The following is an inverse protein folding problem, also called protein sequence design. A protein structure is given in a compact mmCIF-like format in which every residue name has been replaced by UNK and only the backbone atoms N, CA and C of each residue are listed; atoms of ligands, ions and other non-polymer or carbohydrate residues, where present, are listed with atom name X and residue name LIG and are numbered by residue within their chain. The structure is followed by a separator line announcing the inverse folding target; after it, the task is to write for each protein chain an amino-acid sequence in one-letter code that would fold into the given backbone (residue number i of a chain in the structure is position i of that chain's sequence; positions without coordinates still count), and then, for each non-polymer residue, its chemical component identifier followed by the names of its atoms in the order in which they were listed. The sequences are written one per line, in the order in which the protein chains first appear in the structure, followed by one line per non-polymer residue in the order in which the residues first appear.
data_IF_194499399293
#
_entry.id   IF_194499399293
#
_cell.length_a   1.000
_cell.length_b   1.000
_cell.length_c   1.000
_cell.angle_alpha   90.00
_cell.angle_beta   90.00
_cell.angle_gamma   90.00
#
_symmetry.space_group_name_H-M   'P 1'
#
loop_
_entity.id
_entity.type
_entity.pdbx_description
1 polymer ?
#
# COMPACT_ATOMS: atom_id res chain seq x y z
N UNK A 1 31.28 -29.95 29.57
CA UNK A 1 31.01 -28.71 28.73
C UNK A 1 29.91 -28.81 27.62
N UNK A 2 28.80 -28.60 27.64
CA UNK A 2 28.00 -28.01 27.05
C UNK A 2 28.19 -27.87 25.83
N UNK A 3 27.70 -28.49 24.24
CA UNK A 3 27.99 -28.34 23.08
C UNK A 3 27.18 -26.66 22.61
N UNK A 4 27.42 -26.28 21.62
CA UNK A 4 27.07 -25.06 21.01
C UNK A 4 25.40 -25.52 20.44
N UNK A 5 24.47 -24.87 21.00
CA UNK A 5 23.41 -24.76 20.91
C UNK A 5 22.48 -23.76 19.63
N UNK A 6 21.56 -24.11 19.01
CA UNK A 6 21.03 -23.33 17.83
C UNK A 6 20.73 -21.35 18.61
N UNK A 7 20.30 -21.64 19.71
CA UNK A 7 20.37 -20.44 20.74
C UNK A 7 21.67 -19.67 20.51
N UNK A 8 22.97 -20.75 20.64
CA UNK A 8 24.42 -20.07 20.51
C UNK A 8 24.39 -19.52 19.38
N UNK A 9 24.00 -19.67 18.08
CA UNK A 9 24.22 -19.43 16.67
C UNK A 9 23.37 -18.49 16.36
N UNK A 10 22.33 -17.57 17.40
CA UNK A 10 21.71 -16.64 17.17
C UNK A 10 19.93 -16.80 16.83
N UNK A 11 19.39 -17.91 16.70
CA UNK A 11 18.11 -18.52 16.90
C UNK A 11 17.80 -19.04 18.07
N UNK A 12 16.30 -18.06 18.66
CA UNK A 12 15.83 -18.59 19.57
C UNK A 12 14.55 -19.21 19.65
N UNK A 13 14.07 -20.53 19.15
CA UNK A 13 13.23 -21.36 18.78
C UNK A 13 11.95 -20.80 19.74
N UNK A 14 12.33 -20.82 20.91
CA UNK A 14 11.50 -20.58 21.81
C UNK A 14 10.91 -19.18 21.86
N UNK A 15 11.24 -17.88 20.99
CA UNK A 15 10.65 -16.66 20.87
C UNK A 15 9.89 -17.02 19.37
N UNK A 16 10.23 -17.51 18.43
CA UNK A 16 9.51 -17.50 17.31
C UNK A 16 8.22 -18.61 17.63
N UNK A 17 7.84 -19.65 18.94
CA UNK A 17 6.88 -20.16 19.25
C UNK A 17 6.38 -19.73 20.27
N UNK A 18 6.84 -18.04 20.73
CA UNK A 18 6.27 -17.41 21.25
C UNK A 18 4.86 -16.38 20.74
N UNK A 19 5.66 -15.75 19.71
CA UNK A 19 5.29 -14.89 18.41
C UNK A 19 4.15 -15.98 18.34
N UNK A 20 4.21 -16.65 17.33
CA UNK A 20 3.15 -17.60 16.88
C UNK A 20 1.90 -17.83 18.16
N UNK A 21 1.70 -18.09 19.15
CA UNK A 21 0.75 -17.88 19.99
C UNK A 21 0.16 -16.63 20.60
N UNK A 22 1.51 -15.10 20.46
CA UNK A 22 0.41 -13.97 20.31
C UNK A 22 -0.12 -13.30 19.09
N UNK A 23 0.23 -13.98 17.83
CA UNK A 23 -0.47 -13.85 16.68
C UNK A 23 -1.74 -14.88 15.94
N UNK A 24 -1.60 -15.50 16.51
CA UNK A 24 -2.80 -16.55 16.36
C UNK A 24 -4.36 -15.73 16.65
N UNK A 25 -4.12 -14.89 17.71
CA UNK A 25 -5.76 -14.63 17.80
C UNK A 25 -5.68 -13.37 17.04
N UNK A 26 -4.39 -12.70 16.86
CA UNK A 26 -4.91 -10.80 15.69
C UNK A 26 -5.26 -11.94 14.25
N UNK A 27 -4.95 -13.13 14.19
CA UNK A 27 -5.19 -13.54 12.36
C UNK A 27 -6.73 -14.28 12.46
N UNK A 28 -7.03 -14.41 14.02
CA UNK A 28 -8.22 -14.90 13.80
C UNK A 28 -9.19 -14.26 13.46
N UNK A 29 -8.95 -12.82 14.21
CA UNK A 29 -9.70 -11.54 13.68
C UNK A 29 -9.94 -11.59 12.21
N UNK A 30 -9.29 -11.57 11.73
CA UNK A 30 -9.35 -11.18 10.35
C UNK A 30 -10.10 -12.49 9.43
N UNK A 31 -10.40 -13.99 9.93
CA UNK A 31 -11.11 -15.11 9.32
C UNK A 31 -12.37 -14.63 8.43
N UNK A 32 -12.09 -14.81 7.28
CA UNK A 32 -12.95 -14.97 6.17
C UNK A 32 -13.94 -15.99 6.81
N UNK A 33 -15.38 -16.48 5.77
CA UNK A 33 -16.07 -17.70 5.58
C UNK A 33 -15.61 -18.42 4.61
N UNK A 34 -14.14 -17.67 4.02
CA UNK A 34 -13.67 -18.78 3.22
C UNK A 34 -12.18 -19.82 3.88
N UNK A 35 -11.78 -19.33 5.00
CA UNK A 35 -10.70 -20.08 5.45
C UNK A 35 -10.75 -20.98 6.36
N UNK A 36 -10.07 -22.12 6.02
CA UNK A 36 -10.46 -23.32 6.43
C UNK A 36 -8.77 -23.48 7.40
N UNK A 37 -9.63 -23.60 8.80
CA UNK A 37 -8.52 -24.37 9.81
C UNK A 37 -8.10 -22.76 10.53
N UNK A 38 -7.04 -22.73 11.22
CA UNK A 38 -6.12 -21.42 11.52
C UNK A 38 -4.41 -21.48 11.84
N UNK A 39 -3.75 -20.74 11.88
CA UNK A 39 -2.09 -20.62 11.67
C UNK A 39 -1.69 -21.66 12.62
N UNK A 40 -0.67 -22.03 12.49
CA UNK A 40 0.15 -22.68 12.73
C UNK A 40 0.25 -24.45 12.48
N UNK A 41 -0.66 -24.48 10.93
CA UNK A 41 0.22 -25.93 10.05
C UNK A 41 0.64 -25.09 9.58
N UNK A 42 1.30 -26.56 8.79
CA UNK A 42 2.39 -26.00 7.01
C UNK A 42 1.47 -25.09 6.30
N UNK A 43 0.21 -25.06 6.03
CA UNK A 43 -0.59 -24.38 4.76
C UNK A 43 -1.64 -23.89 5.16
N UNK A 44 -1.57 -22.77 4.87
CA UNK A 44 -3.23 -22.21 5.08
C UNK A 44 -3.78 -22.72 3.63
N UNK A 45 -5.35 -23.06 4.26
CA UNK A 45 -6.35 -23.32 3.01
C UNK A 45 -7.26 -22.34 2.90
N UNK A 46 -8.00 -21.98 1.83
CA UNK A 46 -8.89 -20.73 1.40
C UNK A 46 -9.78 -21.65 0.39
N UNK A 47 -10.84 -21.92 0.50
CA UNK A 47 -12.28 -22.23 -0.64
C UNK A 47 -12.03 -20.77 -1.59
N UNK A 48 -12.35 -20.77 -2.82
CA UNK A 48 -12.52 -19.61 -4.13
C UNK A 48 -14.33 -19.53 -3.45
N UNK A 49 -14.81 -18.04 -3.41
CA UNK A 49 -16.30 -17.93 -3.39
C UNK A 49 -17.18 -18.18 -4.00
N UNK A 50 -18.29 -19.00 -3.91
CA UNK A 50 -19.41 -19.68 -5.04
C UNK A 50 -20.20 -18.59 -5.93
N UNK A 51 -19.78 -17.38 -5.43
CA UNK A 51 -21.11 -16.12 -5.96
C UNK A 51 -19.84 -15.52 -7.42
N UNK A 52 -18.26 -15.93 -7.56
CA UNK A 52 -17.76 -15.69 -8.70
C UNK A 52 -17.88 -17.15 -9.55
N UNK A 53 -18.45 -16.29 -10.93
CA UNK A 53 -18.63 -17.36 -12.00
C UNK A 53 -17.14 -17.39 -12.88
N UNK A 54 -16.36 -18.58 -12.97
CA UNK A 54 -15.28 -18.42 -14.31
C UNK A 54 -14.00 -17.94 -13.24
N UNK A 55 -13.75 -18.25 -12.16
CA UNK A 55 -12.64 -17.30 -11.32
C UNK A 55 -11.41 -17.25 -11.67
N UNK A 56 -10.66 -16.16 -11.64
CA UNK A 56 -9.57 -15.77 -12.22
C UNK A 56 -8.46 -15.81 -10.56
N UNK A 57 -7.63 -15.97 -10.02
CA UNK A 57 -6.78 -15.74 -9.27
C UNK A 57 -5.97 -14.45 -9.91
N UNK A 58 -6.09 -13.36 -8.71
CA UNK A 58 -5.16 -12.68 -8.73
C UNK A 58 -4.18 -12.22 -7.74
N UNK A 59 -2.80 -11.80 -8.02
CA UNK A 59 -1.38 -11.98 -7.15
C UNK A 59 -0.94 -10.99 -6.82
N UNK A 60 -0.57 -10.49 -6.04
CA UNK A 60 0.24 -9.31 -5.75
C UNK A 60 1.89 -9.25 -4.66
N UNK A 61 2.33 -9.04 -4.99
CA UNK A 61 4.00 -9.28 -3.91
C UNK A 61 4.09 -7.60 -3.50
N UNK A 62 4.78 -7.08 -2.53
CA UNK A 62 5.38 -6.11 -2.17
C UNK A 62 6.06 -5.81 -1.24
N UNK A 63 6.95 -4.92 -0.94
CA UNK A 63 7.74 -4.48 0.71
C UNK A 63 7.00 -3.30 1.42
N UNK A 64 7.73 -2.95 1.87
CA UNK A 64 7.27 -1.72 2.66
C UNK A 64 8.70 -0.70 2.23
N UNK A 65 9.87 -0.99 2.42
CA UNK A 65 10.70 -0.09 1.61
C UNK A 65 11.48 0.35 2.70
N UNK A 66 12.03 1.33 2.81
CA UNK A 66 12.89 2.26 3.39
C UNK A 66 12.15 3.34 4.46
N UNK A 67 10.50 3.41 4.35
CA UNK A 67 10.17 3.61 5.38
C UNK A 67 10.28 3.09 6.97
N UNK A 68 10.65 1.84 6.98
CA UNK A 68 10.89 1.06 7.58
C UNK A 68 12.01 1.75 8.75
N UNK A 69 13.05 2.27 8.48
CA UNK A 69 14.09 3.32 8.82
C UNK A 69 13.72 3.73 9.81
N UNK A 70 12.19 4.75 9.39
CA UNK A 70 11.79 5.44 10.62
C UNK A 70 10.82 4.82 11.67
N UNK A 71 10.48 3.66 11.50
CA UNK A 71 9.97 2.66 12.06
C UNK A 71 10.61 2.23 13.72
N UNK A 72 12.04 2.07 13.11
CA UNK A 72 13.41 1.94 13.97
C UNK A 72 13.79 3.16 14.63
N UNK A 73 13.95 3.67 14.21
CA UNK A 73 14.15 5.38 14.58
C UNK A 73 13.34 5.86 15.42
N UNK A 74 11.86 5.47 15.54
CA UNK A 74 10.59 5.86 16.13
C UNK A 74 10.60 4.72 17.72
N UNK A 75 10.84 3.47 17.60
CA UNK A 75 10.11 2.21 17.92
C UNK A 75 9.00 2.21 17.82
N UNK A 76 8.65 2.83 16.67
CA UNK A 76 6.82 2.57 16.13
C UNK A 76 6.45 1.35 14.99
N UNK A 77 6.13 0.36 15.22
CA UNK A 77 6.10 -0.65 14.56
C UNK A 77 4.31 -1.26 13.82
N UNK A 78 3.39 -1.00 14.86
CA UNK A 78 2.21 -0.96 14.65
C UNK A 78 1.62 -0.38 13.53
N UNK A 79 1.62 0.46 12.44
CA UNK A 79 1.23 0.94 11.32
C UNK A 79 1.95 0.29 10.47
N UNK A 80 2.94 -0.16 10.36
CA UNK A 80 4.12 -0.48 9.39
C UNK A 80 3.69 -1.80 8.44
N UNK A 81 2.62 -2.48 9.42
CA UNK A 81 1.99 -3.68 8.58
C UNK A 81 0.43 -3.68 7.92
N UNK A 82 0.15 -2.24 8.36
CA UNK A 82 -0.64 -1.63 6.95
C UNK A 82 -0.50 -0.95 5.89
N UNK A 83 0.85 -0.37 5.63
CA UNK A 83 1.78 -0.27 4.67
C UNK A 83 1.86 -1.36 3.58
N UNK A 84 2.61 -2.24 4.46
CA UNK A 84 2.22 -3.59 3.76
C UNK A 84 1.22 -4.05 3.15
N UNK A 85 0.31 -4.94 4.04
CA UNK A 85 -0.86 -4.62 2.95
C UNK A 85 -1.77 -3.86 2.17
N UNK A 86 -1.50 -2.60 2.64
CA UNK A 86 -1.95 -1.57 1.23
C UNK A 86 -1.05 -1.36 -0.29
N UNK A 87 0.07 -1.90 0.20
CA UNK A 87 0.94 -1.43 -0.91
C UNK A 87 0.64 -3.51 -1.86
N UNK A 88 0.51 -4.69 -1.42
CA UNK A 88 0.08 -5.26 -2.10
C UNK A 88 -1.18 -5.47 -2.41
N UNK A 89 -2.22 -4.90 -1.64
CA UNK A 89 -3.72 -5.19 -1.92
C UNK A 89 -3.85 -4.16 -2.93
N UNK A 90 -3.67 -2.88 -2.92
CA UNK A 90 -3.86 -1.99 -3.82
C UNK A 90 -3.77 -2.39 -5.41
N UNK A 91 -2.75 -2.94 -5.50
CA UNK A 91 -2.67 -3.40 -6.68
C UNK A 91 -3.23 -4.46 -7.38
N UNK A 92 -3.79 -5.39 -6.69
CA UNK A 92 -4.65 -6.69 -7.10
C UNK A 92 -5.82 -5.52 -7.43
N UNK A 93 -6.22 -4.93 -6.63
CA UNK A 93 -7.87 -4.06 -6.91
C UNK A 93 -7.86 -3.58 -7.99
N UNK A 94 -6.78 -3.08 -8.56
CA UNK A 94 -6.75 -2.25 -10.12
C UNK A 94 -7.55 -3.58 -11.07
N UNK A 95 -7.18 -4.13 -10.89
CA UNK A 95 -8.09 -5.68 -11.98
C UNK A 95 -9.29 -5.85 -11.92
N UNK A 96 -9.85 -5.17 -10.48
CA UNK A 96 -11.19 -5.57 -10.43
C UNK A 96 -11.35 -6.88 -9.29
N UNK A 97 -10.06 -7.36 -8.91
CA UNK A 97 -10.10 -8.46 -7.88
C UNK A 97 -10.77 -8.32 -6.56
N UNK A 98 -11.59 -8.86 -6.06
CA UNK A 98 -11.93 -8.85 -4.43
C UNK A 98 -10.57 -9.85 -3.64
N UNK A 99 -9.98 -9.13 -2.74
CA UNK A 99 -9.17 -9.89 -2.37
C UNK A 99 -9.56 -11.05 -1.09
N UNK A 100 -8.86 -12.03 -1.33
CA UNK A 100 -9.39 -13.27 -0.41
C UNK A 100 -8.14 -13.36 0.92
N UNK A 101 -7.09 -13.57 0.79
CA UNK A 101 -6.01 -13.43 1.65
C UNK A 101 -4.95 -12.97 1.68
N UNK A 102 -4.13 -12.89 2.72
CA UNK A 102 -2.67 -12.28 2.70
C UNK A 102 -1.64 -13.13 3.40
N UNK A 103 -0.30 -13.05 2.75
CA UNK A 103 0.42 -13.75 3.90
C UNK A 103 1.80 -12.50 3.72
N UNK A 104 2.48 -13.03 4.85
CA UNK A 104 3.80 -11.77 5.24
C UNK A 104 5.24 -12.99 5.21
N UNK A 105 5.99 -11.83 5.16
CA UNK A 105 7.50 -13.00 5.16
C UNK A 105 7.99 -11.51 5.88
N UNK A 106 8.18 -12.08 7.41
CA UNK A 106 9.10 -10.86 8.52
C UNK A 106 10.37 -11.63 8.64
N UNK A 107 11.42 -10.78 8.55
CA UNK A 107 12.55 -11.29 8.55
C UNK A 107 13.50 -10.05 9.40
N UNK A 108 14.48 -10.88 10.58
CA UNK A 108 15.18 -10.16 11.05
C UNK A 108 16.48 -10.74 12.01
N UNK A 109 17.32 -10.07 12.06
CA UNK A 109 18.08 -10.32 12.67
C UNK A 109 18.30 -11.25 13.87
N UNK A 110 17.54 -10.76 14.55
CA UNK A 110 17.46 -11.55 16.07
C UNK A 110 15.79 -11.36 16.26
N UNK A 111 14.59 -12.07 16.75
CA UNK A 111 13.37 -11.90 16.85
C UNK A 111 13.51 -11.25 18.26
N UNK A 112 12.62 -10.00 18.28
CA UNK A 112 11.73 -9.52 19.50
C UNK A 112 10.70 -9.50 19.07
N UNK A 113 9.92 -10.15 19.80
CA UNK A 113 8.14 -10.84 20.21
C UNK A 113 7.71 -10.00 20.39
N UNK A 114 7.69 -8.39 21.12
CA UNK A 114 6.81 -7.55 21.34
C UNK A 114 7.04 -6.43 20.06
N UNK A 115 8.12 -6.44 19.15
CA UNK A 115 8.09 -5.66 18.06
C UNK A 115 7.43 -6.63 16.84
N UNK A 116 7.95 -8.13 16.79
CA UNK A 116 6.84 -9.08 15.86
C UNK A 116 5.50 -8.72 15.84
N UNK A 117 4.82 -9.27 17.31
CA UNK A 117 3.70 -8.97 17.43
C UNK A 117 2.53 -7.26 16.97
N UNK A 118 3.85 -6.06 17.52
CA UNK A 118 3.41 -5.46 16.83
C UNK A 118 3.05 -5.13 14.66
N UNK A 119 4.14 -5.70 14.40
CA UNK A 119 3.67 -5.48 12.86
C UNK A 119 2.90 -6.14 12.67
N UNK A 120 2.70 -7.69 12.81
CA UNK A 120 1.74 -8.43 13.06
C UNK A 120 0.11 -7.71 13.40
N UNK A 121 0.32 -7.17 14.02
CA UNK A 121 -1.14 -6.13 14.68
C UNK A 121 -1.21 -5.16 13.28
N UNK A 122 -0.06 -4.24 12.76
CA UNK A 122 -0.31 -3.95 11.48
C UNK A 122 -0.89 -4.31 10.57
N UNK A 123 -0.35 -5.74 10.03
CA UNK A 123 -0.92 -6.79 9.24
C UNK A 123 -2.36 -7.01 9.46
N UNK A 124 -2.44 -7.16 9.96
CA UNK A 124 -3.73 -7.87 10.65
C UNK A 124 -4.77 -6.35 10.37
N UNK A 125 -4.63 -5.47 11.19
CA UNK A 125 -5.32 -4.36 11.08
C UNK A 125 -5.59 -3.84 9.47
N UNK A 126 -4.63 -4.01 8.46
CA UNK A 126 -4.61 -3.91 6.84
C UNK A 126 -5.62 -5.06 6.34
N UNK A 127 -4.99 -6.14 7.05
CA UNK A 127 -6.18 -7.14 6.84
C UNK A 127 -7.87 -6.71 6.64
N UNK A 128 -7.70 -6.68 7.62
CA UNK A 128 -8.99 -5.90 7.87
C UNK A 128 -9.70 -5.08 7.07
N UNK A 129 -8.97 -3.71 6.81
CA UNK A 129 -9.42 -3.17 6.30
C UNK A 129 -9.69 -3.09 4.89
N UNK A 130 -8.44 -4.61 4.33
CA UNK A 130 -9.04 -4.72 3.16
C UNK A 130 -10.11 -6.35 2.61
N UNK A 131 -10.71 -6.27 4.11
CA UNK A 131 -11.78 -7.51 3.96
C UNK A 131 -11.02 -8.95 3.76
N UNK A 132 -9.92 -9.10 3.71
CA UNK A 132 -9.15 -10.47 3.63
C UNK A 132 -8.59 -10.80 4.66
N UNK A 133 -8.14 -11.80 4.72
CA UNK A 133 -7.69 -12.98 5.71
C UNK A 133 -6.43 -12.71 5.73
N UNK A 134 -5.43 -13.02 6.91
CA UNK A 134 -3.95 -12.98 7.16
C UNK A 134 -4.14 -14.55 7.37
N UNK A 135 -3.79 -15.63 6.49
CA UNK A 135 -4.14 -16.82 6.43
C UNK A 135 -2.33 -17.54 6.41
N UNK A 136 -1.79 -16.66 6.98
CA UNK A 136 -0.17 -17.09 6.93
C UNK A 136 0.34 -16.47 7.22
N UNK A 137 2.09 -16.96 7.55
CA UNK A 137 3.53 -15.82 6.44
C UNK A 137 4.81 -17.19 7.49
N UNK A 138 5.57 -16.28 7.20
CA UNK A 138 6.90 -16.82 7.67
C UNK A 138 7.24 -15.61 8.67
N UNK A 139 8.47 -16.31 9.76
CA UNK A 139 9.01 -14.93 10.37
C UNK A 139 10.20 -16.25 10.25
N UNK A 140 11.52 -15.65 10.32
CA UNK A 140 12.85 -15.89 9.97
C UNK A 140 14.19 -14.83 10.54
N UNK A 141 14.65 -15.60 11.48
CA UNK A 141 15.67 -15.22 12.41
C UNK A 141 17.49 -15.83 11.63
N UNK A 142 17.84 -14.26 11.25
CA UNK A 142 18.81 -14.31 9.70
C UNK A 142 20.31 -13.46 10.72
N UNK A 143 20.57 -14.74 11.51
CA UNK A 143 21.87 -13.64 12.44
C UNK A 143 22.62 -13.37 11.58
N UNK A 144 23.24 -11.73 11.99
CA UNK A 144 24.14 -11.01 10.69
C UNK A 144 24.12 -10.81 9.41
N UNK A 145 22.56 -10.88 9.01
CA UNK A 145 21.73 -10.17 7.85
C UNK A 145 21.48 -8.92 7.96
N UNK A 146 21.08 -8.80 9.09
CA UNK A 146 20.23 -7.42 9.54
C UNK A 146 21.06 -6.93 10.67
N UNK A 147 21.06 -5.56 10.65
CA UNK A 147 21.44 -4.84 11.79
C UNK A 147 20.53 -5.46 13.09
N UNK A 148 20.97 -4.98 14.18
CA UNK A 148 20.53 -5.20 15.74
C UNK A 148 18.96 -4.70 15.24
N UNK A 149 18.00 -5.08 15.47
CA UNK A 149 16.30 -4.57 15.87
C UNK A 149 15.50 -3.90 14.25
N UNK A 150 16.48 -4.57 13.57
CA UNK A 150 16.38 -4.18 11.77
C UNK A 150 15.44 -5.61 11.54
N UNK A 151 14.32 -5.25 10.53
CA UNK A 151 13.89 -6.21 9.63
C UNK A 151 13.27 -5.93 8.51
N UNK A 152 12.81 -6.68 7.42
CA UNK A 152 12.21 -6.66 6.60
C UNK A 152 11.29 -7.48 6.26
N UNK A 153 10.08 -6.86 5.38
CA UNK A 153 8.94 -7.55 5.61
C UNK A 153 8.67 -7.39 3.29
N UNK A 154 8.22 -8.65 3.42
CA UNK A 154 7.30 -8.99 2.45
C UNK A 154 6.03 -9.26 2.36
N UNK A 155 5.16 -8.81 1.59
CA UNK A 155 3.72 -8.82 1.52
C UNK A 155 3.07 -9.95 0.66
N UNK A 156 2.04 -10.56 0.43
CA UNK A 156 1.86 -11.55 -0.81
C UNK A 156 0.04 -11.68 -0.68
N UNK A 157 -0.42 -10.93 -1.53
CA UNK A 157 -1.85 -10.59 -1.90
C UNK A 157 -2.63 -11.74 -2.66
N UNK A 158 -3.30 -12.03 -2.31
CA UNK A 158 -4.23 -13.14 -3.06
C UNK A 158 -5.90 -12.83 -3.30
N UNK A 159 -6.35 -12.14 -4.57
CA UNK A 159 -7.70 -11.78 -4.65
C UNK A 159 -8.33 -12.99 -5.82
N UNK A 160 -9.11 -12.87 -6.25
CA UNK A 160 -10.25 -13.53 -6.92
C UNK A 160 -11.55 -12.12 -7.67
N UNK A 161 -11.02 -12.73 -9.34
CA UNK A 161 -12.64 -11.91 -9.69
C UNK A 161 -12.90 -13.22 -11.07
N UNK A 162 -14.33 -12.40 -11.28
CA UNK A 162 -14.64 -13.48 -12.20
C UNK A 162 -14.01 -13.09 -13.97
N UNK A 163 -13.59 -13.80 -14.82
CA UNK A 163 -12.79 -13.49 -15.87
C UNK A 163 -13.24 -12.21 -16.91
N UNK A 164 -14.61 -12.47 -16.60
CA UNK A 164 -15.77 -11.49 -17.54
C UNK A 164 -15.97 -10.00 -16.84
N UNK A 165 -15.12 -9.73 -15.88
CA UNK A 165 -15.10 -9.00 -14.83
C UNK A 165 -13.86 -7.92 -14.73
N UNK A 166 -12.62 -9.07 -15.19
CA UNK A 166 -11.47 -7.96 -14.99
C UNK A 166 -11.65 -6.78 -15.66
N UNK A 167 -10.89 -6.15 -15.08
CA UNK A 167 -10.79 -4.43 -15.18
C UNK A 167 -9.33 -4.28 -16.20
N UNK A 168 -9.16 -4.23 -17.47
CA UNK A 168 -7.90 -4.36 -18.24
C UNK A 168 -7.27 -2.78 -18.77
N UNK A 169 -8.12 -2.02 -18.93
CA UNK A 169 -8.25 -0.73 -19.57
C UNK A 169 -8.55 -0.78 -20.99
N UNK A 170 -9.06 -1.69 -21.55
CA UNK A 170 -9.47 -1.96 -23.11
C UNK A 170 -10.52 -1.37 -23.54
N UNK A 171 -11.66 -0.80 -22.28
CA UNK A 171 -12.88 0.30 -22.40
C UNK A 171 -12.27 1.42 -22.35
N UNK A 172 -10.84 1.76 -22.25
CA UNK A 172 -10.73 3.76 -22.06
C UNK A 172 -11.00 4.38 -23.72
N UNK A 173 -11.31 5.55 -23.58
CA UNK A 173 -11.30 6.50 -24.87
C UNK A 173 -10.74 7.88 -24.06
N UNK A 174 -10.61 8.51 -25.00
CA UNK A 174 -10.73 10.01 -25.19
C UNK A 174 -12.14 10.25 -24.61
N UNK A 175 -11.93 11.40 -23.68
CA UNK A 175 -12.98 11.99 -23.37
C UNK A 175 -13.18 11.55 -21.63
N UNK A 176 -12.44 10.28 -21.53
CA UNK A 176 -12.87 10.09 -19.97
C UNK A 176 -12.41 10.76 -19.00
N UNK A 177 -12.84 10.51 -17.99
CA UNK A 177 -12.66 11.22 -16.89
C UNK A 177 -11.54 10.56 -15.81
N UNK A 178 -10.65 11.17 -15.74
CA UNK A 178 -9.50 10.55 -14.70
C UNK A 178 -10.17 11.23 -13.29
N UNK A 179 -10.38 10.51 -12.24
CA UNK A 179 -10.85 10.86 -10.83
C UNK A 179 -9.36 10.00 -9.75
N UNK A 180 -8.84 11.21 -9.20
CA UNK A 180 -8.32 10.82 -8.41
C UNK A 180 -8.77 10.91 -6.92
N UNK A 181 -8.18 9.71 -5.86
CA UNK A 181 -8.32 9.48 -4.54
C UNK A 181 -7.27 10.27 -3.53
N UNK A 182 -7.70 11.02 -2.64
CA UNK A 182 -6.70 11.06 -1.96
C UNK A 182 -5.42 10.34 -1.40
N UNK A 183 -4.45 10.67 -1.53
CA UNK A 183 -3.44 9.80 -0.22
C UNK A 183 -3.42 10.11 1.14
N UNK A 184 -2.71 9.72 1.97
CA UNK A 184 -2.33 9.81 3.14
C UNK A 184 -1.36 10.22 3.71
N UNK A 185 -0.44 11.01 2.44
CA UNK A 185 0.75 11.55 2.66
C UNK A 185 1.64 10.61 1.86
N UNK A 186 2.65 10.24 2.37
CA UNK A 186 4.23 9.47 1.18
C UNK A 186 3.73 8.27 0.59
N UNK A 187 2.77 7.85 1.63
CA UNK A 187 2.41 6.31 1.23
C UNK A 187 3.44 5.32 1.77
N UNK A 188 4.48 4.75 0.63
CA UNK A 188 5.19 3.93 1.25
C UNK A 188 6.65 3.81 0.21
N UNK A 189 6.51 4.88 -0.73
CA UNK A 189 6.90 5.25 -1.91
C UNK A 189 8.00 6.94 -1.96
N UNK A 190 9.05 6.81 -2.31
CA UNK A 190 10.19 7.81 -2.13
C UNK A 190 10.79 8.48 -0.75
N UNK A 191 10.67 7.58 -0.03
CA UNK A 191 11.34 6.96 1.51
C UNK A 191 12.84 7.73 1.58
N UNK A 192 13.58 6.71 0.90
CA UNK A 192 14.92 7.51 0.22
C UNK A 192 15.13 8.88 0.32
N UNK A 193 14.60 9.00 -0.89
CA UNK A 193 14.71 10.94 -0.82
C UNK A 193 14.15 11.83 0.11
N UNK A 194 12.94 11.49 0.71
CA UNK A 194 12.93 11.99 1.87
C UNK A 194 13.35 12.43 3.18
N UNK A 195 13.74 11.16 3.48
CA UNK A 195 14.35 10.56 4.74
C UNK A 195 16.05 11.88 3.84
N UNK A 196 16.47 11.27 3.42
CA UNK A 196 17.64 12.30 2.44
C UNK A 196 17.75 13.64 3.04
N UNK A 197 16.81 13.96 2.50
CA UNK A 197 16.26 15.56 2.44
C UNK A 197 15.87 15.98 4.03
N UNK A 198 15.14 15.41 4.69
CA UNK A 198 14.49 15.74 5.55
C UNK A 198 15.60 15.39 7.51
N UNK A 199 16.22 14.17 6.95
CA UNK A 199 16.51 13.82 8.13
C UNK A 199 18.09 13.60 8.06
N UNK A 200 19.19 13.56 6.97
CA UNK A 200 20.04 13.67 6.68
C UNK A 200 21.17 14.73 5.94
N UNK A 201 20.34 15.89 5.84
CA UNK A 201 20.95 16.57 5.20
C UNK A 201 21.73 18.00 6.21
N UNK A 202 22.02 18.71 5.49
CA UNK A 202 23.27 19.85 6.25
C UNK A 202 22.04 20.12 7.28
N UNK A 203 20.98 20.57 7.96
CA UNK A 203 20.52 20.98 8.93
C UNK A 203 19.14 20.21 9.44
N UNK A 204 19.46 18.70 9.41
CA UNK A 204 18.44 17.62 9.48
C UNK A 204 17.25 18.25 10.70
N UNK A 205 16.09 17.87 9.94
CA UNK A 205 14.96 17.79 11.05
C UNK A 205 14.52 16.77 12.51
N UNK A 206 14.16 16.91 13.26
CA UNK A 206 13.41 16.04 14.42
C UNK A 206 12.45 15.34 13.45
N UNK A 207 12.57 14.17 14.21
CA UNK A 207 11.63 13.50 14.32
C UNK A 207 10.25 13.64 14.72
N UNK A 208 10.64 14.41 16.26
CA UNK A 208 9.99 15.14 17.46
C UNK A 208 9.50 16.56 17.01
N UNK A 209 9.79 16.84 15.83
CA UNK A 209 9.81 18.79 15.44
C UNK A 209 8.20 18.92 15.01
N UNK A 210 7.84 19.70 15.87
CA UNK A 210 6.61 19.93 15.01
C UNK A 210 6.45 21.28 13.95
N UNK A 211 6.02 20.77 12.64
CA UNK A 211 5.73 21.45 11.78
C UNK A 211 4.37 21.75 11.91
N UNK A 212 4.08 23.53 11.56
CA UNK A 212 2.97 24.17 11.95
C UNK A 212 1.87 23.15 10.96
N UNK A 213 2.10 23.27 10.05
CA UNK A 213 1.24 22.24 8.81
C UNK A 213 0.85 21.06 8.80
N UNK A 214 1.81 20.05 9.77
CA UNK A 214 1.87 18.33 9.64
C UNK A 214 1.92 18.29 10.79
N UNK A 215 1.97 18.86 12.42
CA UNK A 215 1.99 18.15 13.66
C UNK A 215 3.50 17.59 13.54
N UNK A 216 3.39 16.75 14.38
CA UNK A 216 4.96 15.86 14.77
C UNK A 216 5.16 15.23 13.33
N UNK A 217 6.20 15.49 13.06
CA UNK A 217 7.30 15.38 11.33
C UNK A 217 7.44 13.45 11.67
N UNK A 218 7.53 13.14 12.85
CA UNK A 218 7.56 11.75 12.40
C UNK A 218 6.42 11.03 12.13
N UNK A 219 5.30 11.20 13.42
CA UNK A 219 3.53 10.63 12.82
C UNK A 219 2.71 11.26 11.46
N UNK A 220 3.91 12.49 10.45
CA UNK A 220 3.45 12.71 9.21
C UNK A 220 4.03 11.69 8.33
N UNK A 221 5.60 11.16 8.80
CA UNK A 221 6.23 10.38 7.98
C UNK A 221 5.82 8.86 8.29
N UNK A 222 4.92 8.57 9.49
CA UNK A 222 4.57 7.61 9.67
C UNK A 222 3.07 6.96 9.14
N UNK A 223 2.52 8.03 8.78
CA UNK A 223 1.01 7.86 8.18
C UNK A 223 0.87 6.54 7.74
N UNK A 224 -0.08 5.58 7.80
CA UNK A 224 -0.04 4.71 6.99
C UNK A 224 -0.80 4.66 5.47
N UNK A 225 -0.12 3.97 4.27
CA UNK A 225 -0.56 4.10 3.13
C UNK A 225 -2.10 3.96 3.50
N UNK A 226 -3.17 4.43 2.24
CA UNK A 226 -4.07 3.92 2.62
C UNK A 226 -5.00 2.90 1.40
N UNK A 227 -5.85 2.14 2.13
CA UNK A 227 -6.40 0.72 1.51
C UNK A 227 -7.42 1.65 0.65
N UNK A 228 -7.65 1.34 -0.74
CA UNK A 228 -8.42 1.50 -1.24
C UNK A 228 -9.84 0.69 -1.94
N UNK A 229 -9.50 -0.86 -1.24
CA UNK A 229 -10.51 -1.60 -1.53
C UNK A 229 -12.58 -1.28 -1.52
N UNK A 230 -12.78 -0.52 -0.62
CA UNK A 230 -13.91 0.11 -0.81
C UNK A 230 -14.63 1.08 -1.40
N UNK A 231 -13.52 2.15 -2.06
CA UNK A 231 -13.50 2.84 -3.10
C UNK A 231 -13.47 2.24 -4.54
N UNK A 232 -12.97 0.83 -4.39
CA UNK A 232 -12.93 0.03 -5.72
C UNK A 232 -13.77 -0.45 -5.93
N UNK A 233 -14.70 -0.99 -4.82
CA UNK A 233 -15.90 -1.76 -4.77
C UNK A 233 -16.95 -0.88 -5.55
N UNK A 234 -16.90 0.66 -5.03
CA UNK A 234 -17.94 1.47 -5.10
C UNK A 234 -17.57 1.71 -6.41
N UNK A 235 -16.34 1.86 -7.18
CA UNK A 235 -16.07 2.42 -9.11
C UNK A 235 -16.70 0.98 -9.86
N UNK A 236 -16.35 -0.62 -8.96
CA UNK A 236 -16.93 -1.31 -10.23
C UNK A 236 -18.13 -1.48 -10.35
N UNK A 237 -18.86 -0.88 -9.52
CA UNK A 237 -20.49 -0.69 -9.33
C UNK A 237 -20.91 0.34 -10.61
N UNK A 238 -20.16 1.41 -11.01
CA UNK A 238 -20.27 2.59 -12.06
C UNK A 238 -19.70 2.52 -12.60
N UNK A 239 -19.10 1.23 -13.59
CA UNK A 239 -18.72 1.05 -14.63
C UNK A 239 -17.43 1.57 -15.15
N UNK A 240 -16.56 1.68 -14.15
CA UNK A 240 -15.16 2.19 -13.93
C UNK A 240 -14.89 1.27 -14.97
N UNK A 241 -13.80 2.13 -16.29
CA UNK A 241 -12.89 1.43 -17.31
C UNK A 241 -11.05 0.79 -17.22
N UNK A 242 -10.54 1.82 -15.93
CA UNK A 242 -9.49 1.48 -15.57
C UNK A 242 -9.49 2.34 -14.10
N UNK A 243 -8.31 1.44 -13.45
CA UNK A 243 -8.44 1.65 -12.32
C UNK A 243 -6.77 1.63 -11.67
N UNK A 244 -5.85 2.57 -10.64
CA UNK A 244 -4.48 2.89 -10.90
C UNK A 244 -3.69 3.00 -9.76
N UNK A 245 -2.65 2.19 -8.91
CA UNK A 245 -2.23 2.29 -7.76
C UNK A 245 -1.13 3.27 -8.47
N UNK A 246 -0.85 4.23 -7.29
CA UNK A 246 0.23 5.48 -7.72
C UNK A 246 1.09 5.23 -7.01
N UNK A 247 2.35 4.60 -7.01
CA UNK A 247 3.88 3.83 -6.46
C UNK A 247 4.87 4.58 -6.78
N UNK A 248 5.63 4.07 -6.88
CA UNK A 248 7.08 4.76 -7.77
C UNK A 248 6.94 4.82 -8.84
N UNK A 249 7.40 6.08 -9.42
CA UNK A 249 6.72 6.94 -10.79
C UNK A 249 6.12 7.79 -11.15
N UNK A 250 5.19 8.14 -9.75
CA UNK A 250 4.48 8.52 -9.21
C UNK A 250 2.76 8.58 -10.73
N UNK A 251 2.59 9.80 -10.68
CA UNK A 251 1.06 9.49 -11.79
C UNK A 251 1.79 9.72 -13.23
N UNK A 252 2.93 10.27 -13.37
CA UNK A 252 3.33 10.45 -15.06
C UNK A 252 3.85 8.73 -14.98
N UNK A 253 4.16 7.46 -14.43
CA UNK A 253 5.11 6.33 -15.16
C UNK A 253 3.94 5.66 -14.80
N UNK A 254 2.87 5.56 -13.69
CA UNK A 254 2.01 4.87 -13.21
C UNK A 254 0.52 4.56 -14.00
N UNK A 255 -0.12 6.09 -14.53
CA UNK A 255 -1.35 6.12 -15.72
C UNK A 255 -0.97 5.32 -16.72
N UNK A 256 0.01 5.98 -17.45
CA UNK A 256 -0.07 5.10 -18.84
C UNK A 256 0.24 3.44 -18.87
N UNK A 257 0.27 2.59 -17.70
CA UNK A 257 -0.20 1.43 -17.79
C UNK A 257 -1.29 0.79 -17.37
N UNK A 258 -2.26 1.75 -17.73
CA UNK A 258 -3.77 0.98 -18.08
C UNK A 258 -4.26 1.61 -19.14
N UNK A 259 -3.43 2.38 -19.79
CA UNK A 259 -4.21 2.76 -20.88
C UNK A 259 -3.78 1.92 -22.16
N UNK A 260 -4.58 1.69 -23.62
CA UNK A 260 -4.77 1.48 -24.66
C UNK A 260 -3.58 2.14 -25.21
N UNK A 261 -3.11 2.23 -26.17
CA UNK A 261 -2.03 2.32 -27.18
C UNK A 261 -2.33 3.43 -28.12
N UNK A 262 -2.09 4.65 -28.02
CA UNK A 262 -2.55 5.78 -28.47
C UNK A 262 -3.51 6.50 -27.70
N UNK A 263 -3.53 6.52 -26.59
CA UNK A 263 -4.32 7.26 -25.16
C UNK A 263 -2.90 7.90 -24.51
N UNK A 264 -3.11 8.81 -23.98
CA UNK A 264 -2.66 9.20 -22.82
C UNK A 264 -3.70 10.13 -22.05
N UNK A 265 -2.90 10.62 -21.00
CA UNK A 265 -3.78 11.82 -19.75
C UNK A 265 -3.11 13.34 -19.52
N UNK A 266 -4.11 14.08 -19.69
CA UNK A 266 -4.28 15.47 -19.54
C UNK A 266 -4.43 15.37 -18.36
N UNK A 267 -3.52 15.59 -17.46
CA UNK A 267 -3.80 16.38 -15.93
C UNK A 267 -4.10 17.47 -15.47
N UNK A 268 -4.97 18.04 -14.56
CA UNK A 268 -5.27 19.24 -13.96
C UNK A 268 -4.71 19.63 -11.86
N UNK A 269 -3.39 19.95 -12.19
CA UNK A 269 -3.12 19.62 -10.55
C UNK A 269 -3.36 21.03 -9.82
N UNK A 270 -4.17 21.79 -10.86
CA UNK A 270 -4.72 22.58 -9.77
C UNK A 270 -6.47 22.97 -9.48
N UNK A 271 -5.78 20.87 -9.67
CA UNK A 271 -7.51 20.53 -9.01
C UNK A 271 -7.65 20.19 -7.73
N UNK A 272 -7.03 19.54 -7.01
CA UNK A 272 -6.59 19.14 -6.03
C UNK A 272 -5.53 19.83 -4.87
N UNK A 273 -5.26 19.95 -3.86
CA UNK A 273 -3.67 20.54 -3.06
C UNK A 273 -3.61 18.81 -2.27
N UNK A 274 -1.88 19.13 -2.73
CA UNK A 274 -1.23 17.89 -1.92
C UNK A 274 -0.78 18.38 -0.53
N UNK A 275 -0.99 17.36 0.34
CA UNK A 275 0.03 17.02 1.65
C UNK A 275 0.97 18.09 2.10
N UNK A 276 0.66 18.55 2.71
CA UNK A 276 2.20 19.87 3.12
C UNK A 276 3.56 19.47 3.47
N UNK A 277 3.48 17.88 3.35
CA UNK A 277 4.81 17.39 3.18
C UNK A 277 5.34 17.38 2.19
N UNK A 278 4.90 17.10 0.70
CA UNK A 278 5.67 17.54 -0.30
C UNK A 278 6.42 18.21 -0.69
N UNK A 279 5.28 19.67 -0.59
CA UNK A 279 6.41 21.56 -0.32
C UNK A 279 7.69 21.30 0.38
N UNK A 280 7.19 20.45 1.74
CA UNK A 280 8.20 20.85 2.82
C UNK A 280 9.30 19.61 2.35
N UNK A 281 9.16 19.22 1.37
CA UNK A 281 10.24 17.98 1.09
C UNK A 281 11.14 18.87 -0.51
N UNK A 282 10.52 19.24 -1.24
CA UNK A 282 10.32 19.83 -2.25
C UNK A 282 11.55 21.13 -2.07
N UNK A 283 10.85 21.78 -1.28
CA UNK A 283 11.78 23.57 -0.71
C UNK A 283 13.23 23.43 -0.37
N UNK A 284 13.15 22.32 0.62
CA UNK A 284 14.41 21.76 1.49
C UNK A 284 15.37 21.02 0.49
N UNK A 285 14.59 20.07 -0.17
CA UNK A 285 16.09 19.41 -0.98
C UNK A 285 16.13 20.25 -2.52
N UNK A 286 15.67 21.41 -2.63
CA UNK A 286 15.49 22.41 -3.83
C UNK A 286 15.21 21.16 -5.75
N UNK A 287 14.17 20.42 -4.89
CA UNK A 287 13.53 19.29 -5.62
C UNK A 287 12.60 19.81 -6.99
N UNK A 288 13.42 20.09 -8.45
CA UNK A 288 12.70 20.26 -9.40
C UNK A 288 11.34 19.24 -9.68
N UNK A 289 10.24 20.16 -10.08
CA UNK A 289 8.70 19.60 -10.63
C UNK A 289 8.51 18.25 -10.93
N UNK A 290 9.31 18.25 -11.81
CA UNK A 290 9.44 16.81 -12.71
C UNK A 290 9.97 15.87 -11.68
N UNK A 291 10.85 16.11 -10.88
CA UNK A 291 11.48 15.21 -10.15
C UNK A 291 10.02 14.34 -8.82
N UNK A 292 9.44 15.44 -8.56
CA UNK A 292 8.57 15.19 -7.30
C UNK A 292 7.21 14.73 -7.77
N UNK A 293 7.11 15.13 -8.93
CA UNK A 293 6.16 14.22 -9.73
C UNK A 293 6.21 12.76 -10.03
N UNK A 294 7.55 12.29 -10.26
CA UNK A 294 7.84 10.90 -10.21
C UNK A 294 8.32 10.11 -9.30
N UNK A 295 8.85 11.17 -8.61
CA UNK A 295 8.95 10.05 -6.74
C UNK A 295 7.92 9.97 -6.08
N UNK A 296 6.86 10.82 -6.17
CA UNK A 296 5.62 10.84 -4.76
C UNK A 296 4.34 11.11 -5.56
N UNK A 297 3.53 10.32 -5.11
CA UNK A 297 1.91 10.24 -5.68
C UNK A 297 1.71 11.97 -5.54
N UNK A 298 1.96 12.96 -4.79
CA UNK A 298 1.81 14.41 -4.85
C UNK A 298 0.22 14.28 -4.26
N UNK A 299 -0.47 13.60 -3.83
CA UNK A 299 -1.62 13.55 -3.10
C UNK A 299 -2.55 12.81 -3.35
N UNK A 300 -2.06 11.89 -4.52
CA UNK A 300 -2.83 11.11 -5.04
C UNK A 300 -2.56 9.88 -5.07
N UNK A 301 -3.49 9.05 -4.23
CA UNK A 301 -2.88 7.32 -4.15
C UNK A 301 -3.44 6.14 -4.83
N UNK A 302 -4.56 6.54 -5.37
CA UNK A 302 -5.27 5.78 -6.52
C UNK A 302 -6.31 6.73 -7.47
N UNK A 303 -6.07 5.87 -8.90
CA UNK A 303 -7.22 6.80 -9.59
C UNK A 303 -7.84 5.95 -10.58
N UNK A 304 -9.48 6.25 -10.72
CA UNK A 304 -10.15 5.78 -11.44
C UNK A 304 -10.54 6.50 -13.21
N UNK A 305 -10.82 5.60 -13.73
CA UNK A 305 -10.83 6.19 -15.30
C UNK A 305 -12.49 5.68 -15.77
N UNK A 306 -12.75 6.23 -15.94
CA UNK A 306 -14.58 6.58 -15.96
C UNK A 306 -15.45 7.31 -17.11
N UNK A 307 -15.38 6.87 -17.83
CA UNK A 307 -17.07 7.53 -19.05
C UNK A 307 -17.62 8.96 -18.21
N UNK A 308 -17.55 9.88 -19.01
CA UNK A 308 -17.87 11.22 -18.36
C UNK A 308 -19.17 11.06 -18.27
N UNK A 309 -20.12 10.22 -18.47
CA UNK A 309 -21.67 10.52 -17.99
C UNK A 309 -21.50 10.19 -16.74
N UNK A 310 -20.44 8.94 -16.54
CA UNK A 310 -20.78 8.60 -15.28
C UNK A 310 -20.30 9.43 -13.92
N UNK A 311 -19.22 9.46 -14.13
CA UNK A 311 -18.89 10.31 -13.26
C UNK A 311 -19.23 11.04 -12.78
N UNK A 312 -19.98 12.03 -12.97
CA UNK A 312 -21.08 12.71 -11.51
C UNK A 312 -21.45 11.66 -10.31
N UNK A 313 -22.23 10.58 -11.05
CA UNK A 313 -22.75 9.15 -9.87
C UNK A 313 -21.29 8.86 -9.20
N UNK A 314 -20.54 8.46 -9.59
CA UNK A 314 -19.56 7.53 -9.59
C UNK A 314 -18.82 8.71 -8.38
N UNK A 315 -18.61 10.10 -8.42
CA UNK A 315 -18.31 11.08 -7.51
C UNK A 315 -19.37 11.36 -6.01
N UNK A 316 -20.77 11.11 -6.76
CA UNK A 316 -21.62 11.61 -5.04
C UNK A 316 -21.38 10.40 -4.58
N UNK A 317 -21.37 8.91 -5.09
CA UNK A 317 -21.15 7.86 -4.36
C UNK A 317 -20.14 7.51 -3.68
N UNK A 318 -18.97 7.91 -3.88
CA UNK A 318 -17.34 7.91 -3.36
C UNK A 318 -18.01 9.07 -2.12
N UNK A 319 -18.28 10.11 -2.16
CA UNK A 319 -18.68 11.45 -1.41
C UNK A 319 -19.17 10.68 -0.59
N UNK A 320 -20.60 10.47 -0.34
CA UNK A 320 -21.31 9.93 0.37
C UNK A 320 -20.97 8.28 1.24
N UNK A 321 -19.44 7.99 0.82
CA UNK A 321 -18.31 6.88 1.74
C UNK A 321 -17.29 7.56 2.37
N UNK A 322 -17.33 8.91 2.30
CA UNK A 322 -16.43 9.49 3.00
C UNK A 322 -15.06 9.73 2.55
N UNK A 323 -15.30 9.22 0.91
CA UNK A 323 -14.04 9.10 0.51
C UNK A 323 -13.34 10.90 -0.58
N UNK A 324 -12.74 11.05 -0.22
CA UNK A 324 -11.93 12.31 -0.53
C UNK A 324 -11.20 12.06 -2.24
N UNK A 325 -12.57 12.38 -3.25
CA UNK A 325 -11.97 11.98 -4.76
C UNK A 325 -11.96 13.26 -5.52
N UNK A 326 -11.53 13.58 -6.39
CA UNK A 326 -10.95 14.62 -6.79
C UNK A 326 -10.93 14.42 -8.52
N UNK A 327 -11.03 15.39 -9.49
CA UNK A 327 -11.23 15.15 -11.17
C UNK A 327 -9.91 15.83 -11.69
N UNK A 328 -9.07 14.83 -10.89
CA UNK A 328 -7.57 15.59 -11.66
C UNK A 328 -7.28 15.17 -13.02
N UNK A 329 -7.88 14.91 -14.10
CA UNK A 329 -7.61 15.15 -15.14
C UNK A 329 -8.72 14.38 -16.14
N UNK A 330 -8.39 14.09 -17.56
CA UNK A 330 -9.17 13.48 -18.73
C UNK A 330 -7.97 12.59 -19.61
N UNK A 331 -8.66 11.64 -20.08
CA UNK A 331 -7.95 10.60 -21.16
C UNK A 331 -8.20 11.47 -22.38
N UNK A 332 -7.32 11.89 -23.37
CA UNK A 332 -6.80 12.43 -24.47
C UNK A 332 -5.90 11.30 -25.69
N UNK A 333 -6.39 11.90 -26.99
CA UNK A 333 -5.80 10.87 -28.05
C UNK A 333 -4.12 11.69 -27.51
N UNK A 334 -3.17 10.59 -27.81
CA UNK A 334 -1.78 10.44 -27.35
C UNK A 334 -1.51 9.78 -26.64
N UNK A 335 0.04 10.23 -26.19
CA UNK A 335 1.11 9.36 -25.41
C UNK A 335 1.24 9.81 -24.12
N UNK A 336 1.59 9.02 -22.85
CA UNK A 336 2.39 9.60 -21.63
C UNK A 336 1.11 10.56 -20.82
N UNK A 337 1.81 11.35 -19.96
CA UNK A 337 1.12 12.19 -19.04
C UNK A 337 1.72 13.55 -19.49
N UNK A 338 0.79 14.58 -19.53
CA UNK A 338 0.56 15.88 -19.46
C UNK A 338 0.12 16.61 -18.65
N UNK A 339 0.28 17.94 -18.45
CA UNK A 339 0.03 18.71 -17.23
C UNK A 339 -0.50 20.40 -18.12
N UNK A 340 -1.98 20.30 -17.90
CA UNK A 340 -2.23 21.55 -18.12
C UNK A 340 -1.95 23.36 -17.30
N UNK A 341 -1.55 23.51 -17.60
CA UNK A 341 -1.32 25.39 -17.23
C UNK A 341 -2.33 26.09 -16.35
#
# INVERSE_FOLDING_TARGET
MTGLTYRDAGVDIKAGEQLVERIKPLAKTTATPHVLGSIGGFAGLCTLPEDIDDPVLVSGADGVGTKLKLAFQLGRHDSIGIDLVAMCVNDIITVGARPLFFLDYFATSKLDVDQGEAVVRGIAEGCLQARCALLGGETAELPGFYASGEYDLAGFAVGVVSRKRIIDGASVKAGDVVIGLASSGLHSNGYSLARRVLLEGETPLSLDESIESLGLLGEALLRPTRIYVDASNIALGHGVHAMCHITGGGLPDNLPRVLPEGLGIRLHPSSWTPDPIFDLIQKRGDIADAEMWRTFNMGIGFTLVVDHEQASDLFGALDDSGERAFSVGEVIEGEGVTFST
#
